data_IF_215771175178
#
_entry.id   IF_215771175178
#
_cell.length_a   1.000
_cell.length_b   1.000
_cell.length_c   1.000
_cell.angle_alpha   90.00
_cell.angle_beta   90.00
_cell.angle_gamma   90.00
#
_symmetry.space_group_name_H-M   'P 1'
#
loop_
_entity.id
_entity.type
_entity.pdbx_description
1 polymer ?
#
# COMPACT_ATOMS: atom_id res chain seq x y z
N UNK A 1 -21.40 -7.67 -4.05
CA UNK A 1 -20.40 -7.50 -3.10
C UNK A 1 -21.69 -7.47 -2.07
N UNK A 2 -22.86 -6.75 -1.60
CA UNK A 2 -23.25 -6.18 -0.43
C UNK A 2 -24.14 -7.31 0.05
N UNK A 3 -24.76 -8.14 -0.47
CA UNK A 3 -24.71 -9.90 0.08
C UNK A 3 -23.90 -10.60 0.98
N UNK A 4 -22.67 -10.60 0.44
CA UNK A 4 -21.33 -11.12 0.90
C UNK A 4 -20.76 -10.47 1.94
N UNK A 5 -20.78 -9.00 1.95
CA UNK A 5 -21.04 -8.48 3.84
C UNK A 5 -21.27 -8.75 4.80
N UNK A 6 -22.68 -8.92 4.72
CA UNK A 6 -23.68 -9.53 5.52
C UNK A 6 -23.28 -11.06 6.20
N UNK A 7 -22.68 -11.37 5.44
CA UNK A 7 -22.70 -13.18 5.83
C UNK A 7 -20.93 -13.72 6.41
N UNK A 8 -20.31 -12.27 5.87
CA UNK A 8 -18.50 -12.89 6.73
C UNK A 8 -19.01 -12.12 7.86
N UNK A 9 -19.62 -11.45 8.71
CA UNK A 9 -19.24 -10.37 9.71
C UNK A 9 -19.84 -11.59 11.03
N UNK A 10 -19.92 -13.15 11.08
CA UNK A 10 -20.33 -13.75 12.10
C UNK A 10 -21.76 -13.40 12.30
N UNK A 11 -22.20 -12.26 11.97
CA UNK A 11 -23.74 -11.46 12.38
C UNK A 11 -24.65 -12.10 11.94
N UNK A 12 -24.58 -12.80 10.30
CA UNK A 12 -25.37 -13.34 9.64
C UNK A 12 -25.63 -15.18 9.93
N UNK A 13 -24.60 -15.56 10.76
CA UNK A 13 -24.96 -17.02 11.71
C UNK A 13 -26.18 -16.80 12.59
N UNK A 14 -25.88 -15.70 13.31
CA UNK A 14 -26.98 -15.19 14.12
C UNK A 14 -28.36 -14.88 13.95
N UNK A 15 -28.47 -14.84 12.54
CA UNK A 15 -29.61 -14.15 11.40
C UNK A 15 -30.16 -15.01 10.69
N UNK A 16 -29.53 -16.59 10.98
CA UNK A 16 -30.20 -17.65 9.97
C UNK A 16 -29.73 -17.28 8.50
N UNK A 17 -28.59 -17.01 7.88
CA UNK A 17 -28.13 -16.56 7.56
C UNK A 17 -27.06 -17.72 7.01
N UNK A 18 -26.44 -18.42 5.78
CA UNK A 18 -25.49 -19.21 5.38
C UNK A 18 -24.34 -18.16 5.09
N UNK A 19 -23.39 -18.52 5.60
CA UNK A 19 -21.74 -17.95 5.31
C UNK A 19 -21.91 -18.15 3.94
N UNK A 20 -21.32 -17.46 3.05
CA UNK A 20 -21.05 -17.35 1.73
C UNK A 20 -19.75 -17.54 1.51
N UNK A 21 -19.13 -18.92 1.19
CA UNK A 21 -17.26 -19.56 0.73
C UNK A 21 -17.20 -18.50 -0.24
N UNK A 22 -16.15 -17.76 -0.41
CA UNK A 22 -15.61 -16.95 -1.89
C UNK A 22 -14.96 -18.36 -2.87
N UNK A 23 -16.15 -18.45 -3.94
CA UNK A 23 -15.86 -19.58 -5.10
C UNK A 23 -14.22 -19.18 -5.67
N UNK A 24 -13.93 -19.67 -6.36
CA UNK A 24 -12.70 -19.60 -7.19
C UNK A 24 -12.88 -18.46 -8.38
N UNK A 25 -13.57 -18.10 -8.92
CA UNK A 25 -14.36 -17.58 -9.80
C UNK A 25 -14.55 -15.94 -9.36
N UNK A 26 -14.76 -15.69 -7.70
CA UNK A 26 -14.63 -14.59 -7.57
C UNK A 26 -13.11 -14.55 -6.90
N UNK A 27 -12.61 -15.17 -6.65
CA UNK A 27 -11.19 -14.90 -5.78
C UNK A 27 -10.28 -14.63 -7.24
N UNK A 28 -10.68 -15.30 -8.53
CA UNK A 28 -10.19 -14.78 -9.71
C UNK A 28 -10.27 -13.33 -10.14
N UNK A 29 -11.06 -12.98 -9.76
CA UNK A 29 -11.21 -11.12 -10.03
C UNK A 29 -10.41 -10.60 -9.37
N UNK A 30 -9.71 -9.70 -10.80
CA UNK A 30 -8.75 -8.50 -10.02
C UNK A 30 -9.53 -7.12 -9.92
N UNK A 31 -9.79 -6.96 -8.51
CA UNK A 31 -10.01 -5.80 -7.40
C UNK A 31 -9.70 -5.47 -6.32
N UNK A 32 -9.25 -4.58 -6.06
CA UNK A 32 -8.62 -3.92 -4.64
C UNK A 32 -10.03 -4.29 -3.66
N UNK A 33 -9.26 -3.72 -2.19
CA UNK A 33 -10.59 -3.91 -1.16
C UNK A 33 -10.01 -2.50 -0.24
N UNK A 34 -11.81 -1.86 -0.61
CA UNK A 34 -12.04 -1.08 0.05
C UNK A 34 -13.23 -0.89 1.95
N UNK A 35 -12.82 -0.51 2.42
CA UNK A 35 -13.29 -0.32 3.85
C UNK A 35 -13.46 1.17 3.99
N UNK A 36 -14.95 1.72 4.15
CA UNK A 36 -16.03 2.78 4.39
C UNK A 36 -15.66 3.51 5.68
N UNK A 37 -15.04 2.85 6.40
CA UNK A 37 -14.56 3.26 8.18
C UNK A 37 -13.57 2.39 8.67
N UNK A 38 -12.70 2.67 8.27
CA UNK A 38 -11.09 2.27 8.59
C UNK A 38 -11.21 2.64 9.93
N UNK A 39 -10.09 1.68 10.83
CA UNK A 39 -9.90 2.14 12.26
C UNK A 39 -11.35 2.39 12.77
N UNK A 40 -12.37 2.13 13.19
CA UNK A 40 -13.32 2.14 13.61
C UNK A 40 -13.46 1.81 15.56
N UNK A 41 -14.07 2.38 16.27
CA UNK A 41 -13.83 1.50 17.46
C UNK A 41 -14.35 0.04 17.58
N UNK A 42 -15.41 -0.19 16.98
CA UNK A 42 -15.58 -1.76 16.78
C UNK A 42 -14.73 -2.69 15.11
N UNK A 43 -13.84 -2.21 14.90
CA UNK A 43 -12.87 -3.30 14.16
C UNK A 43 -12.30 -4.27 14.99
N UNK A 44 -12.27 -4.87 14.13
CA UNK A 44 -11.62 -6.13 14.41
C UNK A 44 -10.28 -5.95 15.05
N UNK A 45 -9.43 -5.37 14.75
CA UNK A 45 -8.12 -5.04 15.74
C UNK A 45 -8.87 -4.34 16.99
N UNK A 46 -9.75 -3.95 17.71
CA UNK A 46 -10.17 -3.79 18.56
C UNK A 46 -11.54 -4.65 19.15
N UNK A 47 -11.06 -5.72 18.93
CA UNK A 47 -11.98 -7.02 19.43
C UNK A 47 -13.56 -6.46 19.09
N UNK A 48 -13.85 -5.65 18.05
CA UNK A 48 -15.01 -5.43 17.44
C UNK A 48 -15.76 -6.99 16.61
N UNK A 49 -16.96 -6.73 16.29
CA UNK A 49 -17.10 -7.85 15.29
C UNK A 49 -16.82 -7.77 13.38
N UNK A 50 -15.50 -7.17 13.66
CA UNK A 50 -14.53 -6.85 12.30
C UNK A 50 -15.77 -6.78 10.78
N UNK A 51 -16.42 -6.03 10.53
CA UNK A 51 -17.55 -6.05 9.61
C UNK A 51 -17.17 -5.91 8.07
N UNK A 52 -15.99 -5.18 8.18
CA UNK A 52 -15.73 -4.95 6.80
C UNK A 52 -14.10 -5.95 6.75
N UNK A 53 -13.79 -6.28 7.41
CA UNK A 53 -12.62 -7.30 7.81
C UNK A 53 -13.13 -8.70 7.62
N UNK A 54 -14.07 -8.76 7.88
CA UNK A 54 -14.64 -10.09 7.49
C UNK A 54 -14.92 -10.97 6.36
N UNK A 55 -15.44 -9.95 5.89
CA UNK A 55 -15.82 -9.44 4.08
C UNK A 55 -14.21 -9.65 3.62
N UNK A 56 -13.57 -8.94 3.70
CA UNK A 56 -12.32 -8.92 3.19
C UNK A 56 -11.36 -10.05 3.19
N UNK A 57 -11.48 -11.13 4.87
CA UNK A 57 -10.94 -12.33 4.81
C UNK A 57 -11.59 -13.28 3.92
N UNK A 58 -12.92 -13.11 3.64
CA UNK A 58 -13.53 -14.26 2.82
C UNK A 58 -13.34 -14.23 1.10
N UNK A 59 -13.10 -12.73 1.19
CA UNK A 59 -12.61 -12.66 -0.27
C UNK A 59 -11.11 -12.38 -0.59
N UNK A 60 -10.44 -13.37 0.40
CA UNK A 60 -9.34 -12.79 0.10
C UNK A 60 -8.17 -12.26 0.37
N UNK A 61 -8.28 -11.39 1.08
CA UNK A 61 -7.64 -10.45 1.85
C UNK A 61 -6.11 -11.16 1.86
N UNK A 62 -5.84 -12.67 2.24
CA UNK A 62 -3.85 -12.87 2.57
C UNK A 62 -3.31 -12.75 1.17
N UNK A 63 -3.51 -12.39 0.34
CA UNK A 63 -3.40 -12.54 -1.31
C UNK A 63 -3.84 -11.54 -1.91
N UNK A 64 -5.01 -10.59 -1.86
CA UNK A 64 -5.60 -10.23 -2.92
C UNK A 64 -4.91 -8.60 -3.31
N UNK A 65 -4.43 -8.17 -1.83
CA UNK A 65 -2.95 -7.14 -1.98
C UNK A 65 -2.08 -7.66 -2.76
N UNK A 66 -1.54 -8.44 -3.24
CA UNK A 66 -0.63 -8.76 -4.19
C UNK A 66 -0.89 -8.45 -6.00
N UNK A 67 -2.27 -7.92 -6.13
CA UNK A 67 -2.32 -7.94 -7.41
C UNK A 67 -3.54 -6.46 -7.28
N UNK A 68 -4.76 -6.45 -6.25
CA UNK A 68 -5.42 -4.91 -6.12
C UNK A 68 -5.32 -4.34 -4.83
N UNK A 69 -5.25 -2.81 -5.28
CA UNK A 69 -5.37 -1.74 -3.81
C UNK A 69 -5.94 -2.42 -2.72
N UNK A 70 -5.30 -1.61 -1.69
CA UNK A 70 -6.45 -1.90 -0.15
C UNK A 70 -6.12 -0.23 0.01
N UNK A 71 -7.81 0.21 0.29
CA UNK A 71 -7.53 1.48 1.13
C UNK A 71 -8.92 1.56 1.51
N UNK A 72 -9.01 2.82 1.72
CA UNK A 72 -10.86 2.92 1.61
C UNK A 72 -10.70 4.50 2.31
N UNK A 73 -11.84 5.03 3.65
CA UNK A 73 -12.03 5.91 4.21
C UNK A 73 -11.83 5.59 5.66
N UNK A 74 -11.15 6.62 6.30
CA UNK A 74 -10.82 6.58 7.71
C UNK A 74 -12.41 6.85 8.64
N UNK A 75 -12.49 5.95 9.61
CA UNK A 75 -14.27 6.28 10.43
C UNK A 75 -14.67 7.77 10.22
N UNK A 76 -15.75 7.49 9.87
CA UNK A 76 -16.43 9.07 9.86
C UNK A 76 -17.48 8.87 11.16
N UNK A 77 -17.55 7.73 11.77
CA UNK A 77 -18.86 7.54 12.73
C UNK A 77 -18.66 8.79 14.04
N UNK A 78 -17.85 9.62 14.01
CA UNK A 78 -17.25 10.69 14.73
C UNK A 78 -16.59 11.45 14.28
N UNK A 79 -16.61 13.03 14.49
CA UNK A 79 -15.77 13.87 13.81
C UNK A 79 -14.23 13.63 14.92
N UNK A 80 -14.05 12.96 16.21
CA UNK A 80 -13.42 12.56 16.72
C UNK A 80 -12.53 11.59 16.18
N UNK A 81 -13.18 10.60 15.67
CA UNK A 81 -12.21 9.45 14.75
C UNK A 81 -11.42 9.80 13.49
N UNK A 82 -12.23 10.58 12.74
CA UNK A 82 -11.15 10.97 11.59
C UNK A 82 -10.24 12.56 11.95
N UNK A 83 -10.57 13.46 12.89
CA UNK A 83 -9.51 14.05 13.66
C UNK A 83 -8.09 12.99 14.27
N UNK A 84 -8.19 12.15 14.78
CA UNK A 84 -7.51 11.63 15.43
C UNK A 84 -6.81 10.09 14.96
N UNK A 85 -7.75 9.33 13.77
CA UNK A 85 -6.81 8.41 13.15
C UNK A 85 -5.21 8.07 13.15
N UNK A 86 -4.63 9.96 12.87
CA UNK A 86 -3.30 9.94 12.82
C UNK A 86 -2.80 10.02 14.23
N UNK A 87 -3.14 9.96 14.95
CA UNK A 87 -2.77 10.11 16.44
C UNK A 87 -1.18 9.30 16.66
N UNK A 88 -0.48 9.34 17.04
CA UNK A 88 0.98 8.23 16.80
C UNK A 88 0.97 7.74 17.99
N UNK A 89 0.30 7.87 19.19
CA UNK A 89 0.06 7.18 20.00
C UNK A 89 -1.24 5.76 19.51
N UNK A 90 -1.69 5.82 18.79
CA UNK A 90 -2.88 5.38 18.16
C UNK A 90 -4.34 5.91 18.73
N UNK A 91 -5.29 5.01 17.82
CA UNK A 91 -6.34 5.31 18.45
C UNK A 91 -7.34 3.95 18.46
N UNK A 92 -8.15 4.00 19.53
CA UNK A 92 -8.76 2.25 19.83
C UNK A 92 -7.31 1.46 19.61
N UNK A 93 -6.73 1.51 20.35
CA UNK A 93 -5.14 0.75 20.58
C UNK A 93 -4.47 0.44 19.07
N UNK A 94 -4.30 1.25 17.95
CA UNK A 94 -3.59 0.78 16.82
C UNK A 94 -3.15 2.58 16.12
N UNK A 95 -1.93 2.29 16.34
CA UNK A 95 -1.16 3.10 15.25
C UNK A 95 -1.63 2.99 13.88
N UNK A 96 -1.75 4.29 13.07
CA UNK A 96 -1.53 4.15 11.34
C UNK A 96 -0.61 2.99 10.92
N UNK A 97 0.78 3.17 11.25
CA UNK A 97 1.42 2.76 10.93
C UNK A 97 1.07 1.46 10.88
N UNK A 98 0.53 0.46 12.40
CA UNK A 98 0.43 -0.65 12.50
C UNK A 98 -0.77 -1.38 11.38
N UNK A 99 -1.88 -0.86 11.30
CA UNK A 99 -2.91 -0.92 10.79
C UNK A 99 -2.46 -0.61 9.22
N UNK A 100 -2.21 0.35 8.67
CA UNK A 100 -1.16 0.40 7.57
C UNK A 100 -0.57 -1.05 6.88
N UNK A 101 0.33 -1.08 7.82
CA UNK A 101 0.75 -2.67 7.57
C UNK A 101 0.30 -3.97 7.89
N UNK A 102 -0.76 -4.23 8.44
CA UNK A 102 -1.39 -5.39 8.59
C UNK A 102 -2.34 -4.92 7.23
N UNK A 103 -3.19 -4.26 6.82
CA UNK A 103 -3.80 -4.58 5.63
C UNK A 103 -3.57 -3.82 4.54
N UNK A 104 -2.11 -3.99 4.43
CA UNK A 104 -1.14 -3.33 2.94
C UNK A 104 -2.31 -2.47 2.38
N UNK A 105 -2.42 -1.21 3.28
CA UNK A 105 -2.89 0.14 2.63
C UNK A 105 -2.11 0.78 1.81
N UNK A 106 -2.68 1.29 0.49
CA UNK A 106 -2.33 2.02 -0.26
C UNK A 106 -2.65 3.61 -1.05
N UNK A 107 -3.92 3.93 -0.13
CA UNK A 107 -4.40 4.81 -0.20
C UNK A 107 -5.38 4.94 0.86
N UNK A 108 -5.80 6.16 1.58
CA UNK A 108 -6.96 6.46 2.75
C UNK A 108 -7.48 8.10 2.28
N UNK A 109 -8.66 7.76 2.01
CA UNK A 109 -9.83 9.37 2.36
C UNK A 109 -9.68 9.70 3.85
N UNK A 110 -9.79 10.85 4.01
CA UNK A 110 -9.87 11.13 5.55
C UNK A 110 -10.25 13.06 5.28
N UNK A 111 -11.50 13.07 5.55
CA UNK A 111 -12.13 14.53 4.84
C UNK A 111 -11.59 15.69 5.99
N UNK A 112 -11.72 14.93 7.56
CA UNK A 112 -11.14 15.98 8.88
C UNK A 112 -10.26 15.75 9.22
N UNK A 113 -8.80 14.93 8.78
CA UNK A 113 -7.75 14.84 9.54
C UNK A 113 -7.15 16.29 9.83
N UNK A 114 -7.46 17.12 8.85
CA UNK A 114 -6.73 18.46 8.69
C UNK A 114 -7.13 19.51 9.78
N UNK A 115 -8.54 18.99 10.83
CA UNK A 115 -9.14 19.86 11.57
C UNK A 115 -8.60 19.29 12.73
N UNK A 116 -8.11 18.06 13.04
CA UNK A 116 -7.32 17.40 14.20
C UNK A 116 -5.83 18.07 14.54
N UNK A 117 -5.53 17.26 16.05
CA UNK A 117 -4.49 18.15 16.40
C UNK A 117 -3.05 17.06 15.79
N UNK A 118 -3.50 16.00 14.93
CA UNK A 118 -2.31 15.40 14.19
C UNK A 118 -2.54 15.49 12.94
N UNK A 119 -2.73 16.97 12.39
CA UNK A 119 -3.66 16.99 11.05
C UNK A 119 -2.37 18.29 10.25
N UNK A 120 -0.87 18.17 10.85
CA UNK A 120 0.27 18.44 10.45
C UNK A 120 0.72 17.91 8.64
N UNK A 121 1.27 18.74 8.19
CA UNK A 121 2.05 18.50 6.88
C UNK A 121 3.49 17.32 7.45
N UNK A 122 3.76 17.40 8.36
CA UNK A 122 4.87 16.29 8.56
C UNK A 122 4.35 15.16 9.10
N UNK A 123 2.86 15.05 9.98
CA UNK A 123 2.54 13.75 9.92
C UNK A 123 1.38 13.20 8.87
N UNK A 124 1.06 14.03 8.44
CA UNK A 124 0.70 13.52 6.50
C UNK A 124 1.63 12.82 5.96
N UNK A 125 2.87 13.27 5.85
CA UNK A 125 3.84 13.09 4.98
C UNK A 125 4.40 11.86 6.09
N UNK A 126 4.69 11.13 7.12
CA UNK A 126 4.74 10.11 7.50
C UNK A 126 3.93 9.15 7.61
N UNK A 127 2.78 9.19 7.73
CA UNK A 127 1.40 8.42 7.42
C UNK A 127 1.62 8.15 6.00
N UNK A 128 2.03 8.85 4.78
CA UNK A 128 1.93 8.56 3.60
C UNK A 128 2.99 7.75 3.16
N UNK A 129 4.33 7.60 3.75
CA UNK A 129 5.52 7.00 3.82
C UNK A 129 4.99 5.53 4.51
N UNK A 130 4.28 5.39 5.79
CA UNK A 130 3.82 3.97 6.38
C UNK A 130 2.57 3.28 5.20
N UNK A 131 2.68 3.88 4.35
CA UNK A 131 1.60 3.33 3.60
C UNK A 131 2.28 2.79 1.92
N UNK A 132 2.06 1.86 1.14
CA UNK A 132 1.84 1.57 -0.42
C UNK A 132 3.75 1.12 -0.26
N UNK A 133 3.96 1.24 -1.46
CA UNK A 133 5.29 0.97 -1.75
C UNK A 133 6.47 1.76 -1.51
N UNK A 134 7.47 1.27 -1.23
CA UNK A 134 9.14 2.24 -0.77
C UNK A 134 10.18 1.23 -1.46
N UNK A 135 10.87 2.11 -2.42
CA UNK A 135 12.34 1.19 -2.93
C UNK A 135 12.99 1.65 -2.85
N UNK A 136 13.97 0.77 -2.49
CA UNK A 136 15.09 1.10 -2.11
C UNK A 136 16.15 -0.06 -2.81
N UNK A 137 17.39 0.83 -3.52
CA UNK A 137 18.38 0.46 -3.78
C UNK A 137 19.29 0.29 -3.18
N UNK A 138 19.67 -1.69 -3.30
CA UNK A 138 20.70 -1.86 -2.23
C UNK A 138 21.97 -2.20 -2.67
N UNK A 139 21.78 -2.14 -4.01
CA UNK A 139 23.28 -2.55 -4.69
C UNK A 139 22.98 -1.88 -6.18
N UNK A 140 23.91 -1.05 -6.48
CA UNK A 140 24.16 -0.25 -8.08
C UNK A 140 26.09 -0.84 -8.40
N UNK A 141 25.41 -1.36 -10.04
CA UNK A 141 27.15 -1.60 -10.29
C UNK A 141 26.61 -1.46 -11.98
N UNK A 142 27.90 -0.35 -12.36
CA UNK A 142 27.63 -0.09 -13.57
C UNK A 142 29.08 0.31 -14.54
N UNK A 143 29.28 0.29 -15.44
CA UNK A 143 30.03 0.31 -16.26
C UNK A 143 29.80 1.66 -17.52
N UNK A 144 30.43 1.89 -18.55
CA UNK A 144 29.82 2.62 -19.12
C UNK A 144 28.85 2.15 -20.05
N UNK A 145 28.20 0.89 -20.53
CA UNK A 145 27.38 1.41 -21.03
C UNK A 145 26.04 0.31 -20.57
N UNK A 146 26.31 -0.03 -19.41
CA UNK A 146 25.14 -1.26 -18.41
C UNK A 146 24.70 -0.83 -17.11
N UNK A 147 24.16 -0.58 -16.42
CA UNK A 147 23.68 -0.75 -14.97
C UNK A 147 23.04 -1.24 -14.39
N UNK A 148 23.31 -2.15 -13.62
CA UNK A 148 22.52 -3.79 -12.78
C UNK A 148 22.33 -2.50 -10.99
N UNK A 149 21.00 -3.12 -10.92
CA UNK A 149 20.49 -2.80 -9.38
C UNK A 149 20.21 -3.89 -8.99
N UNK A 150 19.72 -4.51 -7.80
CA UNK A 150 19.73 -4.73 -6.72
C UNK A 150 17.91 -4.08 -6.11
N UNK A 151 17.16 -3.71 -6.11
CA UNK A 151 16.37 -3.12 -5.50
C UNK A 151 15.26 -4.23 -4.58
N UNK A 152 14.57 -3.68 -3.08
CA UNK A 152 13.86 -4.31 -2.26
C UNK A 152 12.71 -2.80 -2.35
N UNK A 153 11.62 -3.49 -1.92
CA UNK A 153 10.29 -2.78 -1.68
C UNK A 153 10.32 -2.48 0.05
N UNK A 154 10.31 -1.96 0.82
CA UNK A 154 10.74 -1.77 1.95
C UNK A 154 8.99 -1.08 2.61
N UNK A 155 7.99 -0.48 1.37
CA UNK A 155 6.83 -0.84 1.84
C UNK A 155 6.07 -1.77 2.81
N UNK A 156 4.49 -1.52 2.55
CA UNK A 156 3.53 -2.04 2.89
C UNK A 156 2.95 -2.99 1.99
N UNK A 157 2.75 -2.43 0.65
CA UNK A 157 2.15 -2.99 -0.48
C UNK A 157 2.96 -2.99 -1.89
N UNK A 158 2.62 -3.47 -2.78
CA UNK A 158 3.57 -3.79 -4.36
C UNK A 158 3.20 -2.16 -4.64
N UNK A 159 3.65 -1.37 -5.70
CA UNK A 159 3.37 -0.75 -6.77
C UNK A 159 2.25 -1.79 -8.20
N UNK A 160 1.09 -1.40 -8.49
CA UNK A 160 0.71 -2.56 -9.07
C UNK A 160 0.44 -1.71 -10.58
N UNK A 161 1.21 -0.79 -11.13
CA UNK A 161 1.19 -0.22 -12.35
C UNK A 161 2.68 -0.37 -12.71
N UNK A 162 2.95 -0.44 -14.37
CA UNK A 162 4.49 -0.49 -14.12
C UNK A 162 5.25 0.87 -14.35
N UNK A 163 6.72 0.29 -13.90
CA UNK A 163 7.37 1.28 -13.24
C UNK A 163 8.53 0.87 -13.46
N UNK A 164 9.79 1.62 -13.88
CA UNK A 164 10.77 1.39 -14.47
C UNK A 164 12.30 1.92 -13.85
N UNK A 165 13.04 1.51 -13.57
CA UNK A 165 14.48 2.08 -13.40
C UNK A 165 14.71 2.88 -14.49
N UNK A 166 15.12 3.97 -14.60
CA UNK A 166 15.81 4.50 -15.89
C UNK A 166 17.37 5.60 -15.64
N UNK A 167 17.16 5.65 -16.90
CA UNK A 167 18.47 6.36 -17.06
C UNK A 167 18.38 7.30 -18.11
N UNK A 168 18.16 8.96 -18.25
CA UNK A 168 18.06 8.92 -19.61
C UNK A 168 16.88 8.22 -20.47
N UNK A 169 16.80 8.35 -21.43
CA UNK A 169 15.43 7.60 -22.40
C UNK A 169 15.40 6.02 -21.99
N UNK A 170 16.92 5.48 -21.09
CA UNK A 170 17.13 3.42 -20.83
C UNK A 170 16.42 3.10 -19.92
N UNK A 171 15.10 2.42 -20.00
CA UNK A 171 14.79 1.64 -19.09
C UNK A 171 15.16 0.52 -18.57
N UNK A 172 15.06 -0.02 -17.62
CA UNK A 172 15.00 -1.69 -17.05
C UNK A 172 14.58 -2.52 -17.86
N UNK A 173 15.13 -3.86 -18.43
CA UNK A 173 14.46 -4.97 -18.75
C UNK A 173 13.04 -5.56 -17.88
N UNK A 174 13.44 -5.16 -16.61
CA UNK A 174 11.89 -5.39 -15.97
C UNK A 174 11.54 -4.62 -14.87
N UNK A 175 9.98 -4.30 -14.62
CA UNK A 175 9.51 -3.42 -14.38
C UNK A 175 9.22 -3.98 -12.45
N UNK A 176 9.35 -2.92 -12.31
CA UNK A 176 8.86 -2.81 -10.35
C UNK A 176 7.47 -3.08 -10.26
N UNK A 177 6.58 -3.81 -11.76
CA UNK A 177 4.89 -3.97 -10.69
C UNK A 177 4.90 -5.01 -10.07
N UNK A 178 4.38 -5.41 -8.92
CA UNK A 178 4.25 -6.63 -8.21
C UNK A 178 5.13 -7.01 -7.31
N UNK A 179 6.49 -5.72 -7.13
CA UNK A 179 7.22 -6.09 -6.32
C UNK A 179 7.06 -6.36 -4.80
N UNK A 180 7.04 -6.94 -4.30
CA UNK A 180 6.18 -7.29 -2.64
C UNK A 180 7.00 -7.10 -1.72
N UNK A 181 6.56 -6.29 -0.79
CA UNK A 181 7.40 -5.94 0.97
C UNK A 181 8.21 -6.95 1.01
N UNK A 182 9.31 -6.21 1.28
CA UNK A 182 10.89 -7.37 1.58
C UNK A 182 11.47 -8.31 0.95
N UNK A 183 10.57 -8.41 -0.87
CA UNK A 183 11.04 -8.83 -2.30
C UNK A 183 12.27 -8.42 -2.12
N UNK A 184 13.39 -9.00 -3.39
CA UNK A 184 14.45 -8.29 -4.13
C UNK A 184 14.49 -8.46 -5.20
N UNK A 185 14.39 -7.43 -6.39
CA UNK A 185 14.50 -7.67 -7.36
C UNK A 185 15.94 -7.06 -8.22
N UNK A 186 16.51 -7.83 -8.95
CA UNK A 186 17.58 -7.54 -9.92
C UNK A 186 17.07 -7.24 -11.39
N UNK A 187 17.74 -5.47 -11.97
CA UNK A 187 17.28 -4.87 -13.13
C UNK A 187 18.19 -4.75 -13.53
N UNK A 188 18.51 -4.31 -14.55
CA UNK A 188 19.66 -3.91 -15.79
C UNK A 188 18.91 -2.83 -16.63
N UNK A 189 19.74 -1.64 -16.05
CA UNK A 189 19.12 -0.24 -17.07
C UNK A 189 20.46 -0.52 -18.83
N UNK A 190 20.06 -0.63 -19.68
CA UNK A 190 21.04 -0.79 -20.90
C UNK A 190 22.04 0.88 -21.27
N UNK A 191 22.59 1.39 -20.14
CA UNK A 191 23.35 2.73 -19.89
C UNK A 191 24.09 2.68 -19.02
N UNK A 192 25.23 3.54 -19.01
CA UNK A 192 25.99 3.47 -17.99
C UNK A 192 25.75 4.51 -16.39
N UNK A 193 25.63 4.93 -15.83
CA UNK A 193 25.26 5.78 -14.76
C UNK A 193 26.82 6.88 -14.43
N UNK A 194 26.31 7.80 -14.64
CA UNK A 194 27.45 8.75 -14.53
C UNK A 194 27.57 9.76 -13.35
N UNK A 195 26.18 10.07 -12.85
CA UNK A 195 25.99 11.04 -11.34
C UNK A 195 24.71 9.84 -11.04
N UNK A 196 24.35 10.08 -9.70
CA UNK A 196 23.69 9.25 -9.02
C UNK A 196 21.95 10.04 -9.33
N UNK A 197 22.13 11.39 -9.75
CA UNK A 197 20.99 12.05 -9.78
C UNK A 197 20.18 11.85 -11.17
N UNK A 198 21.03 11.11 -12.42
CA UNK A 198 20.81 10.71 -13.31
C UNK A 198 19.63 9.39 -12.98
N UNK A 199 19.81 8.79 -12.16
CA UNK A 199 19.20 6.95 -12.06
C UNK A 199 17.22 7.69 -11.57
N UNK A 200 16.67 7.36 -12.26
CA UNK A 200 15.06 7.92 -12.04
C UNK A 200 14.08 6.78 -12.26
N UNK A 201 12.83 6.82 -11.64
CA UNK A 201 11.76 5.99 -11.77
C UNK A 201 10.92 6.07 -12.68
N UNK A 202 10.56 5.87 -14.07
CA UNK A 202 9.77 6.09 -15.23
C UNK A 202 8.65 5.48 -15.20
N UNK A 203 7.58 6.06 -15.23
CA UNK A 203 6.08 5.65 -15.39
C UNK A 203 5.00 6.09 -16.60
N UNK A 204 3.95 5.20 -17.62
CA UNK A 204 3.34 5.80 -18.04
C UNK A 204 2.13 6.17 -17.52
N UNK A 205 1.67 5.53 -15.94
CA UNK A 205 0.69 5.86 -15.11
C UNK A 205 1.47 7.46 -14.41
N UNK A 206 2.09 7.63 -14.47
CA UNK A 206 2.54 9.42 -13.48
C UNK A 206 2.05 10.79 -14.79
N UNK A 207 2.10 11.58 -14.53
CA UNK A 207 1.84 13.16 -15.02
C UNK A 207 3.62 13.56 -14.33
N UNK A 208 3.93 14.32 -15.67
CA UNK A 208 5.60 14.94 -16.52
C UNK A 208 5.97 15.75 -15.10
N UNK A 209 4.65 16.02 -13.98
CA UNK A 209 5.03 16.65 -12.89
C UNK A 209 5.11 15.90 -11.38
N UNK A 210 4.70 14.99 -11.89
CA UNK A 210 5.17 13.63 -10.32
C UNK A 210 6.46 12.77 -10.78
N UNK A 211 6.75 12.45 -9.78
CA UNK A 211 7.79 11.57 -9.76
C UNK A 211 8.15 10.23 -8.70
N UNK A 212 8.69 9.28 -8.86
CA UNK A 212 8.72 7.97 -8.19
C UNK A 212 10.11 8.47 -7.16
N UNK A 213 10.23 8.57 -5.78
CA UNK A 213 11.11 8.65 -5.28
C UNK A 213 11.57 6.89 -4.84
N UNK A 214 12.68 7.38 -4.77
CA UNK A 214 13.72 5.69 -4.35
C UNK A 214 14.31 6.07 -2.78
N UNK A 215 14.82 5.14 -2.55
CA UNK A 215 16.28 5.78 -1.30
C UNK A 215 17.58 4.48 -2.05
N UNK A 216 18.55 5.30 -1.61
CA UNK A 216 19.86 4.65 -2.05
C UNK A 216 20.94 4.69 -1.57
N UNK A 217 21.91 4.15 -0.87
CA UNK A 217 23.11 4.57 -0.55
C UNK A 217 24.11 4.19 -1.51
N UNK A 218 24.54 5.24 -2.38
CA UNK A 218 25.73 5.46 -3.01
C UNK A 218 27.33 5.44 -3.01
N UNK A 219 27.81 4.75 -2.01
CA UNK A 219 28.80 4.66 -1.39
C UNK A 219 30.20 4.72 -2.78
N UNK A 220 30.59 6.05 -2.64
CA UNK A 220 31.90 6.44 -3.36
C UNK A 220 33.22 5.68 -3.16
N UNK A 221 33.52 4.77 -4.07
CA UNK A 221 34.90 4.05 -3.29
C UNK A 221 36.42 4.94 -3.79
#
# INVERSE_FOLDING_TARGET
TTGTTKQATGKAADSGYTPIVADNALMALNFGLFDDSFMHEHHEINQGDGYNESCWREIGQGTRWHHGVCGGESSYYTRNDQRNFLNPEGMYGWTWEAAAAKYHITFMISNDATGGVYGTVERFQEAALASGYQFRVLQCVTNGSETRLSVTNQGVAPIYRDAYFAIGQHRSTMSLKGLLPQDTLKVTIPAGLSKAEDLHITSPYILSTQEIEFAAQFIEE
#
